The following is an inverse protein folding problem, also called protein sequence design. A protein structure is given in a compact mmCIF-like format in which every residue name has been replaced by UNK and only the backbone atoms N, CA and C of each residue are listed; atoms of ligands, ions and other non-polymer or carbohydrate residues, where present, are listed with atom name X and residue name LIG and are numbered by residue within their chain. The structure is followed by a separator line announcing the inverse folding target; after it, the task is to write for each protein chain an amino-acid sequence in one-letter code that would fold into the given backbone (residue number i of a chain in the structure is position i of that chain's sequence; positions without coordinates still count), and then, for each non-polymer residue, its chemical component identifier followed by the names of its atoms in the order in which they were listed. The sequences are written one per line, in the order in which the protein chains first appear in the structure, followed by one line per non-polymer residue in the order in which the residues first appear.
data_IF_379581498864
#
_entry.id   IF_379581498864
#
_cell.length_a   1.000
_cell.length_b   1.000
_cell.length_c   1.000
_cell.angle_alpha   90.00
_cell.angle_beta   90.00
_cell.angle_gamma   90.00
#
_symmetry.space_group_name_H-M   'P 1'
#
loop_
_entity.id
_entity.type
_entity.pdbx_description
1 polymer ?
#
# COMPACT_ATOMS: atom_id res chain seq x y z
N UNK A 1 -22.30 15.46 -17.90
CA UNK A 1 -21.69 15.47 -19.54
C UNK A 1 -22.47 16.95 -20.09
N UNK A 2 -22.46 17.43 -21.25
CA UNK A 2 -22.56 18.60 -22.08
C UNK A 2 -24.32 18.19 -22.46
N UNK A 3 -25.41 17.18 -21.65
CA UNK A 3 -26.70 17.24 -21.67
C UNK A 3 -27.03 17.27 -20.01
N UNK A 4 -25.97 17.53 -19.25
CA UNK A 4 -26.49 17.45 -17.87
C UNK A 4 -27.19 16.03 -17.27
N UNK A 5 -26.43 14.79 -17.75
CA UNK A 5 -26.59 13.83 -17.48
C UNK A 5 -25.80 14.33 -16.28
N UNK A 6 -26.07 13.21 -15.15
CA UNK A 6 -24.75 12.68 -14.20
C UNK A 6 -24.41 11.01 -13.95
N UNK A 7 -23.39 10.95 -14.58
CA UNK A 7 -22.61 9.38 -14.44
C UNK A 7 -21.81 9.37 -13.12
N UNK A 8 -21.76 7.88 -12.87
CA UNK A 8 -20.56 7.84 -11.58
C UNK A 8 -19.34 6.97 -12.77
N UNK A 9 -18.40 7.12 -12.27
CA UNK A 9 -17.40 6.33 -13.20
C UNK A 9 -16.13 5.55 -12.32
N UNK A 10 -16.63 4.55 -11.74
CA UNK A 10 -15.71 3.79 -10.77
C UNK A 10 -14.51 3.94 -11.12
N UNK A 11 -13.40 2.90 -10.51
CA UNK A 11 -11.74 2.68 -11.15
C UNK A 11 -12.07 1.72 -12.22
N UNK A 12 -13.10 0.73 -12.19
CA UNK A 12 -13.13 0.06 -13.73
C UNK A 12 -13.09 0.39 -15.04
N UNK A 13 -13.45 1.70 -15.28
CA UNK A 13 -14.15 2.55 -15.94
C UNK A 13 -15.55 2.27 -16.55
N UNK A 14 -16.27 1.66 -15.40
CA UNK A 14 -17.16 1.08 -16.46
C UNK A 14 -18.31 2.74 -16.01
N UNK A 15 -19.07 2.88 -17.08
CA UNK A 15 -19.92 4.19 -16.40
C UNK A 15 -21.57 4.12 -16.64
N UNK A 16 -21.45 4.66 -15.13
CA UNK A 16 -23.18 3.99 -14.76
C UNK A 16 -23.71 5.37 -14.76
N UNK A 17 -24.93 5.13 -15.22
CA UNK A 17 -25.85 6.22 -15.46
C UNK A 17 -26.58 6.13 -14.18
N UNK A 18 -26.37 7.26 -13.19
CA UNK A 18 -27.27 7.35 -11.93
C UNK A 18 -28.66 7.75 -11.94
N UNK A 19 -29.46 8.02 -13.02
CA UNK A 19 -30.34 8.11 -13.27
C UNK A 19 -31.31 9.30 -12.60
N UNK A 20 -29.83 10.78 -12.67
CA UNK A 20 -30.49 11.86 -12.27
C UNK A 20 -29.86 12.59 -13.20
N UNK A 21 -30.45 14.03 -13.77
CA UNK A 21 -30.09 14.98 -14.31
C UNK A 21 -29.90 16.48 -13.45
N UNK A 22 -29.34 17.46 -14.42
CA UNK A 22 -29.53 18.83 -13.99
C UNK A 22 -29.74 19.59 -15.31
N UNK A 23 -30.37 20.76 -14.97
CA UNK A 23 -31.10 21.77 -15.79
C UNK A 23 -29.89 23.02 -16.02
N UNK A 24 -29.38 22.96 -14.94
CA UNK A 24 -27.92 23.99 -14.70
C UNK A 24 -27.02 23.90 -15.64
N UNK A 25 -26.75 24.91 -16.81
CA UNK A 25 -25.76 24.82 -18.10
C UNK A 25 -24.54 25.05 -17.51
N UNK A 26 -24.41 25.66 -16.66
CA UNK A 26 -22.56 26.06 -15.97
C UNK A 26 -22.03 25.25 -15.29
N UNK A 27 -22.90 24.13 -15.38
CA UNK A 27 -22.10 23.22 -13.86
C UNK A 27 -22.06 21.63 -15.22
N UNK A 28 -22.39 21.64 -16.52
CA UNK A 28 -22.02 20.62 -17.52
C UNK A 28 -20.51 20.34 -18.08
N UNK A 29 -20.52 19.28 -18.35
CA UNK A 29 -19.04 18.51 -18.01
C UNK A 29 -17.79 18.74 -16.69
N UNK A 30 -18.27 18.72 -15.75
CA UNK A 30 -17.66 18.95 -14.19
C UNK A 30 -17.27 17.72 -14.16
N UNK A 31 -16.37 17.38 -14.10
CA UNK A 31 -15.70 16.07 -13.23
C UNK A 31 -15.43 16.52 -11.67
N UNK A 32 -15.83 15.97 -11.06
CA UNK A 32 -16.09 15.64 -9.31
C UNK A 32 -15.28 14.22 -8.60
N UNK A 33 -14.34 14.56 -7.62
CA UNK A 33 -13.88 13.17 -6.90
C UNK A 33 -14.47 12.57 -5.31
N UNK A 34 -14.60 11.93 -5.25
CA UNK A 34 -15.50 11.30 -4.35
C UNK A 34 -15.86 10.08 -4.11
N UNK A 35 -16.38 9.57 -3.19
CA UNK A 35 -16.81 8.64 -2.90
C UNK A 35 -18.17 7.70 -2.60
N UNK A 36 -18.54 6.78 -3.51
CA UNK A 36 -19.62 6.40 -3.86
C UNK A 36 -20.45 5.43 -2.74
N UNK A 37 -21.07 5.94 -1.65
CA UNK A 37 -22.01 5.19 0.08
C UNK A 37 -23.27 4.43 -0.58
N UNK A 38 -23.14 3.58 -0.78
CA UNK A 38 -24.50 2.75 -0.88
C UNK A 38 -25.03 2.57 0.45
N UNK A 39 -24.39 2.11 1.60
CA UNK A 39 -25.39 1.85 2.64
C UNK A 39 -24.31 2.50 3.71
N UNK A 40 -25.37 3.02 4.47
CA UNK A 40 -24.12 4.08 5.81
C UNK A 40 -24.51 2.62 6.78
N UNK A 41 -23.65 3.30 8.15
CA UNK A 41 -23.34 2.36 8.87
C UNK A 41 -24.48 0.99 9.64
N UNK A 42 -25.81 2.19 9.92
CA UNK A 42 -26.71 0.93 10.18
C UNK A 42 -27.08 -0.06 8.86
N UNK A 43 -26.54 -0.31 8.04
CA UNK A 43 -26.84 -0.79 6.47
C UNK A 43 -27.96 -0.66 5.67
N UNK A 44 -28.42 1.08 6.23
CA UNK A 44 -30.03 1.65 5.77
C UNK A 44 -29.01 2.37 4.08
N UNK A 45 -30.11 1.92 2.82
CA UNK A 45 -29.09 2.49 1.40
C UNK A 45 -29.33 4.06 1.50
N UNK A 46 -28.30 4.42 1.07
CA UNK A 46 -28.62 6.17 1.59
C UNK A 46 -28.15 6.85 -0.12
N UNK A 47 -27.57 5.60 -0.51
CA UNK A 47 -26.72 5.99 -1.92
C UNK A 47 -26.41 7.44 -2.44
N UNK A 48 -25.16 7.61 -1.45
CA UNK A 48 -24.90 9.10 -1.54
C UNK A 48 -23.28 9.10 -1.69
N UNK A 49 -23.20 10.35 -2.86
CA UNK A 49 -21.51 10.34 -3.26
C UNK A 49 -20.85 11.21 -2.27
N UNK A 50 -19.80 11.06 -1.35
CA UNK A 50 -18.87 11.89 -0.60
C UNK A 50 -18.16 12.68 -1.75
N UNK A 51 -17.95 13.63 -2.00
CA UNK A 51 -17.03 14.91 -2.67
C UNK A 51 -16.04 14.72 -1.59
N UNK A 52 -14.86 15.02 -2.11
CA UNK A 52 -13.74 15.26 -1.90
C UNK A 52 -12.49 16.53 -2.51
N UNK A 53 -12.67 16.32 -3.84
CA UNK A 53 -12.16 17.16 -4.56
C UNK A 53 -12.92 17.14 -6.23
N UNK A 54 -12.27 18.07 -6.99
CA UNK A 54 -12.93 18.71 -8.26
C UNK A 54 -11.65 18.79 -9.81
N UNK A 55 -12.08 18.41 -10.15
CA UNK A 55 -10.94 18.37 -11.34
C UNK A 55 -11.09 19.67 -12.49
N UNK A 56 -12.49 19.33 -13.31
CA UNK A 56 -13.60 20.27 -14.09
C UNK A 56 -14.46 20.71 -13.82
N UNK A 57 -14.61 21.83 -14.70
CA UNK A 57 -16.20 22.79 -14.32
C UNK A 57 -16.25 23.72 -15.71
N UNK A 58 -17.82 22.90 -15.65
CA UNK A 58 -17.87 23.08 -17.50
C UNK A 58 -16.48 23.22 -18.46
N UNK A 59 -16.52 21.87 -18.87
CA UNK A 59 -15.14 21.73 -19.43
C UNK A 59 -13.82 22.57 -19.00
N UNK A 60 -13.76 23.66 -18.26
CA UNK A 60 -12.10 24.19 -17.55
C UNK A 60 -11.40 23.12 -17.01
N UNK A 61 -10.47 22.60 -16.98
CA UNK A 61 -9.46 22.52 -16.36
C UNK A 61 -8.96 23.30 -15.09
N UNK A 62 -9.07 22.52 -13.82
CA UNK A 62 -8.78 23.08 -12.66
C UNK A 62 -7.95 22.87 -11.90
N UNK A 63 -7.25 21.69 -12.24
CA UNK A 63 -6.37 20.85 -11.05
C UNK A 63 -5.57 21.23 -11.27
N UNK A 64 -4.81 22.50 -11.53
CA UNK A 64 -4.02 23.17 -10.97
C UNK A 64 -3.90 23.85 -9.76
N UNK A 65 -5.46 24.78 -9.61
CA UNK A 65 -5.87 25.22 -8.93
C UNK A 65 -4.54 24.26 -7.41
N UNK A 66 -4.94 25.33 -5.81
CA UNK A 66 -4.61 24.54 -4.80
C UNK A 66 -5.95 24.39 -4.46
N UNK A 67 -5.68 23.43 -3.39
CA UNK A 67 -7.22 22.59 -2.35
C UNK A 67 -7.60 23.55 -1.80
N UNK A 68 -7.03 24.34 -0.69
CA UNK A 68 -7.48 25.16 0.24
C UNK A 68 -7.03 26.84 -0.01
N UNK A 69 -6.92 27.49 0.58
CA UNK A 69 -6.45 28.70 1.23
C UNK A 69 -5.81 28.47 2.36
N UNK A 70 -4.10 28.55 2.64
CA UNK A 70 -3.52 28.84 4.20
C UNK A 70 -3.61 30.54 4.27
N UNK A 71 -3.92 31.42 3.60
CA UNK A 71 -3.48 32.78 3.70
C UNK A 71 -4.78 33.16 5.28
N UNK A 72 -4.24 34.30 5.92
CA UNK A 72 -5.15 34.75 6.75
C UNK A 72 -5.81 35.97 5.82
N UNK A 73 -5.18 35.95 4.65
CA UNK A 73 -6.11 37.05 4.13
C UNK A 73 -7.17 37.34 3.39
N UNK A 74 -8.37 38.31 3.71
CA UNK A 74 -9.07 38.17 3.04
C UNK A 74 -9.61 37.91 1.66
N UNK A 75 -10.12 36.88 1.70
CA UNK A 75 -10.96 35.99 0.62
C UNK A 75 -11.21 37.33 -0.06
N UNK A 76 -10.65 37.74 -1.83
CA UNK A 76 -11.47 37.99 -2.56
C UNK A 76 -12.41 37.47 -3.36
N UNK A 77 -13.60 37.09 -2.89
CA UNK A 77 -14.65 36.26 -3.32
C UNK A 77 -15.31 36.16 -5.00
N UNK A 78 -14.72 37.28 -5.62
CA UNK A 78 -14.28 37.15 -7.24
C UNK A 78 -13.60 36.45 -7.53
N UNK A 79 -13.11 35.87 -6.90
CA UNK A 79 -11.70 34.86 -7.77
C UNK A 79 -12.06 33.83 -7.38
N UNK A 80 -12.94 32.85 -7.92
CA UNK A 80 -12.49 31.31 -7.84
C UNK A 80 -11.32 30.84 -7.32
N UNK A 81 -10.27 30.60 -6.44
CA UNK A 81 -8.67 30.55 -6.44
C UNK A 81 -9.20 28.46 -5.68
N UNK A 82 -9.56 28.21 -5.28
CA UNK A 82 -9.90 27.37 -4.19
C UNK A 82 -10.38 25.89 -4.72
N UNK A 83 -10.27 24.87 -5.02
CA UNK A 83 -11.09 23.50 -5.75
C UNK A 83 -12.42 23.70 -4.26
N UNK A 84 -11.77 23.42 -3.23
CA UNK A 84 -13.06 23.12 -1.97
C UNK A 84 -13.97 24.34 -2.34
N UNK A 85 -13.27 25.20 -2.79
CA UNK A 85 -15.03 26.18 -2.67
C UNK A 85 -15.53 26.13 -3.99
N UNK A 86 -15.07 25.83 -5.06
CA UNK A 86 -15.53 25.82 -6.68
C UNK A 86 -16.45 24.38 -5.88
N UNK A 87 -15.86 23.52 -5.48
CA UNK A 87 -16.71 21.67 -5.01
C UNK A 87 -17.74 22.26 -4.07
N UNK A 88 -17.62 23.18 -3.51
CA UNK A 88 -19.07 23.44 -2.14
C UNK A 88 -20.04 24.56 -3.05
N UNK A 89 -19.67 25.05 -3.87
CA UNK A 89 -20.35 25.78 -4.73
C UNK A 89 -21.13 25.36 -5.77
N UNK A 90 -20.14 24.16 -6.55
CA UNK A 90 -20.94 23.28 -7.62
C UNK A 90 -22.10 22.23 -7.05
N UNK A 91 -21.70 22.17 -5.85
CA UNK A 91 -22.50 21.12 -4.90
C UNK A 91 -24.17 22.13 -4.56
N UNK A 92 -23.92 23.06 -3.86
CA UNK A 92 -25.07 23.78 -3.42
C UNK A 92 -25.97 24.13 -4.54
N UNK A 93 -25.66 24.31 -5.74
CA UNK A 93 -25.89 24.79 -7.33
C UNK A 93 -26.55 24.15 -7.97
N UNK A 94 -26.30 22.23 -8.22
CA UNK A 94 -26.45 21.62 -8.58
C UNK A 94 -27.97 20.66 -8.14
N UNK A 95 -28.82 21.24 -8.72
CA UNK A 95 -30.31 21.09 -8.58
C UNK A 95 -30.30 19.76 -9.71
N UNK A 96 -30.30 18.59 -8.88
CA UNK A 96 -30.51 16.91 -9.15
C UNK A 96 -31.99 16.80 -9.34
N UNK A 97 -32.43 16.68 -9.94
CA UNK A 97 -33.46 16.33 -10.48
C UNK A 97 -33.98 14.54 -11.24
N UNK A 98 -35.13 13.61 -11.34
CA UNK A 98 -34.92 12.77 -11.80
C UNK A 98 -35.20 12.32 -12.95
N UNK A 99 -34.83 11.93 -13.89
CA UNK A 99 -34.98 11.97 -15.23
C UNK A 99 -36.27 11.24 -15.51
N UNK A 100 -36.74 10.36 -15.03
CA UNK A 100 -38.07 9.85 -15.72
C UNK A 100 -39.33 10.74 -14.91
N UNK A 101 -38.47 11.71 -14.07
CA UNK A 101 -39.69 12.64 -13.32
C UNK A 101 -39.02 13.77 -12.62
N UNK A 102 -38.91 15.13 -13.56
CA UNK A 102 -38.19 16.55 -13.20
C UNK A 102 -38.51 17.18 -11.80
N UNK A 103 -40.00 16.37 -11.11
CA UNK A 103 -40.50 17.31 -10.24
C UNK A 103 -40.38 16.55 -8.90
N UNK A 104 -39.19 15.39 -9.44
CA UNK A 104 -38.89 14.62 -7.57
C UNK A 104 -37.31 14.78 -7.86
N UNK A 105 -36.54 14.58 -6.69
CA UNK A 105 -35.26 14.61 -6.82
C UNK A 105 -34.53 13.46 -7.15
N UNK A 106 -33.78 13.89 -7.88
CA UNK A 106 -32.57 12.58 -8.21
C UNK A 106 -32.04 11.58 -7.13
N UNK A 107 -32.27 10.09 -7.66
CA UNK A 107 -31.80 8.76 -6.63
C UNK A 107 -30.32 9.05 -5.95
N UNK A 108 -29.13 10.30 -6.61
CA UNK A 108 -28.06 9.84 -5.80
C UNK A 108 -27.86 11.47 -5.08
N UNK A 109 -27.71 11.26 -3.46
CA UNK A 109 -27.17 12.16 -2.50
C UNK A 109 -26.10 12.72 -2.27
N UNK A 110 -25.59 14.08 -2.68
CA UNK A 110 -24.50 14.59 -3.08
C UNK A 110 -24.23 15.47 -1.86
N UNK A 111 -22.75 15.40 -1.39
CA UNK A 111 -22.57 15.87 0.03
C UNK A 111 -21.39 16.26 -0.02
N UNK A 112 -20.23 17.26 0.33
CA UNK A 112 -18.83 17.61 0.30
C UNK A 112 -18.48 16.91 1.44
N UNK A 113 -17.11 16.29 1.79
CA UNK A 113 -16.30 15.82 2.46
C UNK A 113 -15.92 16.63 3.46
N UNK A 114 -16.09 17.34 5.16
CA UNK A 114 -15.33 18.11 5.41
C UNK A 114 -13.90 17.95 5.97
N UNK A 115 -13.25 19.42 5.62
CA UNK A 115 -11.87 18.95 5.84
C UNK A 115 -11.52 19.81 6.94
N UNK A 116 -10.55 19.86 7.57
CA UNK A 116 -9.54 20.49 8.38
C UNK A 116 -8.49 20.80 8.50
N UNK A 117 -8.20 21.95 8.05
CA UNK A 117 -7.13 23.20 7.40
C UNK A 117 -7.03 24.11 8.79
N UNK A 118 -5.54 23.59 9.17
CA UNK A 118 -5.10 24.58 9.93
C UNK A 118 -3.63 24.59 10.18
N UNK A 119 -3.11 25.84 11.04
CA UNK A 119 -1.40 25.43 10.97
C UNK A 119 -0.98 24.55 12.34
N UNK A 120 -1.71 24.22 12.62
CA UNK A 120 -1.71 22.87 13.68
C UNK A 120 -2.61 21.78 13.54
N UNK A 121 -2.22 20.57 12.37
CA UNK A 121 -2.18 19.53 12.07
C UNK A 121 -2.99 18.19 12.97
N UNK A 122 -2.58 18.66 14.37
CA UNK A 122 -2.96 17.63 15.17
C UNK A 122 -4.27 18.01 15.76
N UNK A 123 -4.61 19.37 15.94
CA UNK A 123 -5.87 19.60 16.33
C UNK A 123 -6.82 19.11 15.28
N UNK A 124 -6.37 19.41 14.20
CA UNK A 124 -7.48 18.86 12.81
C UNK A 124 -7.49 17.66 12.92
N UNK A 125 -6.56 16.88 13.38
CA UNK A 125 -6.63 14.85 13.41
C UNK A 125 -7.85 14.60 14.65
N UNK A 126 -7.32 15.56 15.69
CA UNK A 126 -7.87 15.37 17.23
C UNK A 126 -9.33 15.97 17.10
N UNK A 127 -9.86 16.64 15.81
CA UNK A 127 -11.78 17.11 16.05
C UNK A 127 -12.37 16.03 15.24
N UNK A 128 -11.42 15.23 13.98
CA UNK A 128 -12.15 14.59 13.14
C UNK A 128 -12.60 13.12 13.92
N UNK A 129 -11.24 12.66 14.58
CA UNK A 129 -11.53 11.31 15.50
C UNK A 129 -12.47 11.81 16.62
N UNK A 130 -13.18 12.76 17.00
CA UNK A 130 -13.74 13.11 18.35
C UNK A 130 -15.07 13.11 17.73
N UNK A 131 -15.44 13.40 16.28
CA UNK A 131 -16.38 13.22 15.57
C UNK A 131 -16.84 11.84 15.09
N UNK A 132 -15.44 10.88 14.53
CA UNK A 132 -16.16 9.49 14.61
C UNK A 132 -16.56 8.90 15.70
N UNK A 133 -15.77 9.00 17.11
CA UNK A 133 -16.40 8.40 18.26
C UNK A 133 -17.70 8.92 18.77
N UNK A 134 -18.16 10.52 18.70
CA UNK A 134 -19.41 11.18 18.84
C UNK A 134 -20.44 10.06 17.57
N UNK A 135 -19.87 9.61 16.50
CA UNK A 135 -20.78 9.09 15.55
C UNK A 135 -21.34 10.16 15.19
N UNK A 136 -20.86 11.02 14.76
CA UNK A 136 -21.10 12.20 14.00
C UNK A 136 -21.18 12.10 12.06
N UNK A 137 -20.62 10.89 11.57
CA UNK A 137 -20.79 10.71 10.78
C UNK A 137 -21.90 9.70 10.49
N UNK A 138 -22.78 9.34 9.50
CA UNK A 138 -23.52 8.41 9.32
C UNK A 138 -23.04 7.22 8.17
N UNK A 139 -21.66 7.73 7.50
CA UNK A 139 -21.03 6.31 7.43
C UNK A 139 -20.32 5.41 7.92
N UNK A 140 -19.41 4.26 7.52
CA UNK A 140 -18.27 4.29 7.76
C UNK A 140 -16.75 4.96 7.19
N UNK A 141 -15.79 4.86 8.31
CA UNK A 141 -14.70 5.96 8.72
C UNK A 141 -13.60 4.98 8.59
N UNK A 142 -12.17 4.63 8.22
CA UNK A 142 -11.57 3.83 8.38
C UNK A 142 -10.46 4.41 9.01
N UNK A 143 -10.08 5.97 8.81
CA UNK A 143 -9.13 6.81 9.60
C UNK A 143 -9.21 7.87 8.74
N UNK A 144 -7.53 8.43 8.69
CA UNK A 144 -7.25 9.98 7.99
C UNK A 144 -7.24 9.89 6.75
N UNK A 145 -7.28 10.87 6.12
CA UNK A 145 -6.75 11.39 4.76
C UNK A 145 -5.89 12.69 4.96
N UNK A 146 -4.71 12.75 4.48
CA UNK A 146 -3.63 14.21 4.96
C UNK A 146 -3.82 14.53 3.20
N UNK A 147 -4.15 15.76 2.75
CA UNK A 147 -3.97 15.91 1.43
C UNK A 147 -3.77 17.29 1.25
N UNK A 148 -2.23 17.57 0.51
CA UNK A 148 -1.70 18.61 0.25
C UNK A 148 -2.83 20.07 0.17
N UNK A 149 -2.96 20.88 0.60
CA UNK A 149 -3.75 22.44 0.15
C UNK A 149 -3.18 22.99 -0.53
N UNK A 150 -1.56 23.44 -0.57
CA UNK A 150 -1.52 24.08 -1.67
C UNK A 150 -0.88 23.75 -3.02
N UNK A 151 -1.00 22.70 -3.26
CA UNK A 151 -0.28 22.10 -4.83
C UNK A 151 -1.83 22.09 -5.15
N UNK A 152 -1.31 21.46 -6.82
CA UNK A 152 -2.72 21.41 -7.97
C UNK A 152 -3.12 19.74 -7.56
N UNK A 153 -3.39 19.07 -8.24
CA UNK A 153 -3.94 17.64 -8.08
C UNK A 153 -2.44 16.78 -8.52
N UNK A 154 -2.06 15.75 -7.63
CA UNK A 154 -0.85 14.79 -8.29
C UNK A 154 0.39 15.85 -8.06
N UNK A 155 0.19 16.71 -7.45
CA UNK A 155 1.71 17.62 -7.89
C UNK A 155 2.42 17.70 -6.70
N UNK A 156 3.36 18.09 -6.70
CA UNK A 156 4.56 18.64 -5.60
C UNK A 156 4.94 20.34 -5.90
N UNK A 157 4.28 20.44 -7.15
CA UNK A 157 4.90 22.06 -7.04
C UNK A 157 3.56 22.85 -7.14
N UNK A 158 3.55 24.27 -6.78
CA UNK A 158 2.49 25.08 -6.56
C UNK A 158 2.11 25.98 -7.86
N UNK A 159 0.71 25.62 -8.52
CA UNK A 159 0.55 26.40 -10.02
C UNK A 159 0.37 24.81 -10.67
N UNK A 160 0.73 23.87 -10.25
CA UNK A 160 1.26 22.66 -11.44
C UNK A 160 0.42 21.87 -11.54
N UNK A 161 0.07 21.10 -11.97
CA UNK A 161 -0.46 19.73 -11.85
C UNK A 161 0.62 18.23 -12.32
N UNK A 162 0.09 17.10 -12.15
CA UNK A 162 1.48 16.33 -12.27
C UNK A 162 1.47 15.99 -14.20
N UNK A 163 2.47 15.72 -14.51
CA UNK A 163 2.45 15.32 -15.91
C UNK A 163 1.74 14.50 -16.57
N UNK A 164 1.92 13.27 -15.25
CA UNK A 164 1.39 12.13 -15.72
C UNK A 164 0.43 11.05 -14.13
N UNK A 165 -1.12 11.59 -14.89
CA UNK A 165 -2.18 11.49 -13.80
C UNK A 165 -1.67 9.44 -13.47
N UNK A 166 -0.53 8.86 -14.18
CA UNK A 166 -1.04 7.31 -13.98
C UNK A 166 0.01 7.00 -12.52
N UNK A 167 0.91 8.11 -11.99
CA UNK A 167 1.17 7.96 -10.68
C UNK A 167 0.66 7.92 -9.62
N UNK A 168 1.18 7.57 -8.31
CA UNK A 168 0.55 7.28 -7.38
C UNK A 168 1.13 8.86 -6.75
N UNK A 169 0.22 9.56 -5.80
CA UNK A 169 0.62 11.02 -5.19
C UNK A 169 1.14 10.74 -4.16
N UNK A 170 2.33 11.08 -3.84
CA UNK A 170 3.20 10.34 -2.90
C UNK A 170 3.00 11.25 -1.82
N UNK A 171 2.67 12.74 -1.68
CA UNK A 171 2.47 13.63 -1.05
C UNK A 171 1.19 13.50 -0.28
N UNK A 172 0.41 12.36 -0.76
CA UNK A 172 -1.25 12.16 -0.06
C UNK A 172 -1.04 10.80 0.86
N UNK A 173 -1.20 10.91 2.43
CA UNK A 173 -0.61 10.16 3.29
C UNK A 173 -2.37 9.42 3.68
N UNK A 174 -2.59 8.23 3.98
CA UNK A 174 -3.36 7.68 4.65
C UNK A 174 -2.74 6.99 6.30
N UNK A 175 -3.48 7.55 7.07
CA UNK A 175 -3.77 7.13 8.58
C UNK A 175 -4.60 6.29 8.91
N UNK A 176 -4.69 5.03 9.39
CA UNK A 176 -5.49 4.09 9.96
C UNK A 176 -5.55 3.80 11.23
N UNK A 177 -6.00 3.42 12.06
CA UNK A 177 -5.98 2.89 13.62
C UNK A 177 -5.19 1.15 13.66
N UNK A 178 -4.01 1.21 14.52
CA UNK A 178 -3.49 -0.04 14.05
C UNK A 178 -4.54 -1.48 13.84
N UNK A 179 -5.72 -1.34 14.56
CA UNK A 179 -6.48 -2.51 14.41
C UNK A 179 -6.55 -2.55 13.26
N UNK A 180 -6.87 -1.56 11.87
CA UNK A 180 -7.57 -1.55 10.91
C UNK A 180 -6.38 -1.77 9.67
N UNK A 181 -4.84 -2.02 10.09
CA UNK A 181 -4.05 -2.46 9.27
C UNK A 181 -4.14 -4.20 9.16
N UNK A 182 -4.59 -4.28 7.63
CA UNK A 182 -4.87 -5.68 7.31
C UNK A 182 -3.96 -5.84 6.16
N UNK A 183 -3.19 -6.92 5.26
CA UNK A 183 -2.96 -7.15 4.12
C UNK A 183 -4.17 -8.60 3.74
N UNK A 184 -3.95 -8.34 1.97
CA UNK A 184 -5.33 -9.52 1.36
C UNK A 184 -4.25 -10.09 0.84
N UNK A 185 -3.77 -11.16 1.10
CA UNK A 185 -3.08 -12.36 0.10
C UNK A 185 -3.47 -13.63 -0.43
N UNK A 186 -3.18 -13.90 -1.51
CA UNK A 186 -3.79 -15.24 -1.94
C UNK A 186 -2.94 -16.26 -1.28
N UNK A 187 -4.24 -16.86 -0.84
CA UNK A 187 -4.11 -18.01 0.33
C UNK A 187 -3.56 -19.18 -0.80
N UNK A 188 -2.98 -20.30 -0.26
CA UNK A 188 -2.66 -21.72 -1.10
C UNK A 188 -2.66 -22.75 0.59
N UNK A 189 -3.20 -23.45 0.65
CA UNK A 189 -3.44 -24.65 1.19
C UNK A 189 -2.19 -25.18 1.11
N UNK A 190 -1.48 -25.41 2.56
CA UNK A 190 -0.21 -26.51 2.33
C UNK A 190 -0.71 -28.23 2.40
N UNK A 191 0.09 -28.79 1.00
CA UNK A 191 0.00 -30.11 0.95
C UNK A 191 0.61 -31.01 1.61
N UNK A 192 0.43 -32.50 1.46
CA UNK A 192 1.53 -33.05 1.91
C UNK A 192 1.24 -34.01 0.39
N UNK A 193 2.54 -34.85 0.79
CA UNK A 193 3.44 -35.81 -0.69
C UNK A 193 2.21 -35.88 -1.60
N UNK A 194 1.09 -36.46 -0.99
CA UNK A 194 0.44 -37.20 -2.26
C UNK A 194 -0.77 -36.31 -2.56
N UNK A 195 -0.71 -35.03 -2.43
CA UNK A 195 -1.40 -33.55 -2.93
C UNK A 195 -2.68 -33.67 -2.02
N UNK A 196 -3.06 -34.05 -0.85
CA UNK A 196 -3.64 -34.05 -0.04
C UNK A 196 -3.44 -32.73 1.01
N UNK A 197 -4.90 -32.06 1.21
CA UNK A 197 -4.36 -31.04 2.00
C UNK A 197 -3.68 -31.46 3.51
N UNK A 198 -2.80 -30.49 3.95
CA UNK A 198 -2.56 -31.04 5.16
C UNK A 198 -3.40 -30.48 6.28
N UNK A 199 -3.64 -31.19 6.95
CA UNK A 199 -4.08 -31.01 8.07
C UNK A 199 -3.29 -31.45 9.68
N UNK A 200 -3.09 -30.08 10.51
CA UNK A 200 -2.27 -30.33 11.74
C UNK A 200 -3.39 -30.74 12.79
N UNK A 201 -2.96 -30.79 14.04
CA UNK A 201 -3.42 -31.27 15.09
C UNK A 201 -2.70 -30.82 16.22
N UNK A 202 -2.86 -29.92 17.17
CA UNK A 202 -2.10 -29.72 18.73
C UNK A 202 -3.42 -29.93 19.86
N UNK A 203 -2.91 -30.61 20.77
CA UNK A 203 -4.05 -30.62 22.04
C UNK A 203 -4.07 -29.45 22.83
N UNK A 204 -4.78 -29.24 22.72
CA UNK A 204 -5.77 -27.77 23.52
C UNK A 204 -4.63 -27.60 25.28
N UNK A 205 -4.27 -26.22 25.69
CA UNK A 205 -4.09 -25.87 26.70
C UNK A 205 -5.23 -26.11 28.14
N UNK A 206 -4.90 -26.98 28.92
CA UNK A 206 -5.90 -27.24 29.88
C UNK A 206 -6.57 -28.42 29.82
N UNK A 207 -6.90 -29.51 30.39
CA UNK A 207 -7.46 -30.57 30.30
C UNK A 207 -9.31 -30.44 30.72
N UNK A 208 -10.41 -30.60 29.46
CA UNK A 208 -11.48 -30.18 29.80
C UNK A 208 -12.16 -31.67 29.73
N UNK A 209 -12.23 -32.15 31.26
CA UNK A 209 -12.69 -33.27 30.95
C UNK A 209 -14.34 -33.55 30.80
N UNK A 210 -14.84 -32.57 30.02
CA UNK A 210 -16.30 -32.64 29.93
C UNK A 210 -16.31 -32.73 28.28
N UNK A 211 -15.28 -32.56 27.63
CA UNK A 211 -14.96 -32.71 26.04
C UNK A 211 -14.39 -33.90 25.61
N UNK A 212 -15.42 -34.66 24.57
CA UNK A 212 -15.03 -35.59 24.04
C UNK A 212 -13.42 -35.26 22.88
N UNK A 213 -13.39 -34.32 22.85
CA UNK A 213 -12.38 -34.00 21.69
C UNK A 213 -11.43 -32.82 22.47
N UNK A 214 -9.71 -33.51 22.68
CA UNK A 214 -8.83 -32.18 23.58
C UNK A 214 -8.35 -32.31 22.56
N UNK A 215 -8.57 -32.19 20.69
CA UNK A 215 -7.49 -31.34 20.23
C UNK A 215 -8.15 -30.54 18.77
N UNK A 216 -7.40 -29.22 18.78
CA UNK A 216 -7.90 -28.59 18.06
C UNK A 216 -6.59 -28.67 16.38
N UNK A 217 -7.88 -29.10 15.33
CA UNK A 217 -7.30 -29.47 14.24
C UNK A 217 -7.38 -27.63 13.64
N UNK A 218 -6.38 -28.02 12.62
CA UNK A 218 -5.91 -26.56 11.68
C UNK A 218 -5.62 -26.23 10.34
N UNK A 219 -5.82 -25.79 9.75
CA UNK A 219 -5.27 -26.08 8.18
C UNK A 219 -3.77 -24.49 8.43
N UNK A 220 -2.53 -25.08 7.87
CA UNK A 220 -1.52 -24.07 7.32
C UNK A 220 -1.75 -23.70 6.21
N UNK A 221 -2.16 -22.17 6.06
CA UNK A 221 -1.79 -21.74 5.04
C UNK A 221 -0.56 -21.04 4.34
N UNK A 222 -0.54 -20.96 3.23
CA UNK A 222 1.09 -20.28 3.12
C UNK A 222 0.15 -18.90 2.11
N UNK A 223 0.51 -17.81 2.29
CA UNK A 223 0.18 -16.65 2.22
C UNK A 223 1.22 -15.43 1.33
N UNK A 224 0.68 -15.43 0.36
CA UNK A 224 1.41 -15.22 -1.02
C UNK A 224 0.96 -14.15 -1.63
N UNK A 225 2.07 -12.63 -1.98
CA UNK A 225 1.27 -11.38 -2.34
C UNK A 225 2.51 -11.37 -3.95
N UNK A 226 1.68 -10.26 -4.54
CA UNK A 226 2.40 -10.46 -6.00
C UNK A 226 3.28 -9.36 -6.15
N UNK A 227 4.38 -10.25 -6.44
CA UNK A 227 5.79 -9.83 -6.41
C UNK A 227 6.04 -9.41 -8.07
N UNK A 228 7.03 -8.35 -8.83
CA UNK A 228 7.39 -7.92 -9.64
C UNK A 228 8.98 -7.77 -9.27
N UNK A 229 9.80 -8.57 -10.25
CA UNK A 229 11.43 -8.54 -9.88
C UNK A 229 11.55 -7.43 -10.31
N UNK A 230 11.09 -7.10 -11.12
CA UNK A 230 11.98 -5.42 -12.07
C UNK A 230 11.80 -4.30 -11.27
N UNK A 231 10.71 -4.32 -10.33
CA UNK A 231 10.32 -2.71 -9.46
C UNK A 231 10.61 -3.37 -7.97
N UNK A 232 10.83 -4.44 -7.86
CA UNK A 232 11.09 -4.73 -6.11
C UNK A 232 12.15 -5.69 -6.22
N UNK A 233 13.20 -5.70 -7.00
CA UNK A 233 14.23 -6.24 -6.93
C UNK A 233 14.16 -7.93 -6.65
N UNK A 234 15.31 -8.47 -5.51
CA UNK A 234 14.93 -9.78 -5.36
C UNK A 234 14.42 -9.51 -3.63
N UNK A 235 14.02 -10.90 -3.53
CA UNK A 235 13.51 -11.04 -2.02
C UNK A 235 14.28 -11.22 -1.05
N UNK A 236 15.42 -11.76 -0.87
CA UNK A 236 16.60 -11.96 -0.30
C UNK A 236 17.70 -12.09 -0.65
N UNK A 237 18.33 -11.21 -1.44
CA UNK A 237 19.68 -11.28 -2.49
C UNK A 237 20.77 -11.95 -1.30
N UNK A 238 21.36 -11.39 0.03
CA UNK A 238 21.68 -12.38 0.61
C UNK A 238 21.84 -13.34 1.43
N UNK A 239 20.69 -14.15 1.48
CA UNK A 239 20.41 -14.88 1.92
C UNK A 239 20.72 -16.51 0.74
N UNK A 240 19.79 -15.62 -0.70
CA UNK A 240 20.20 -16.20 -1.91
C UNK A 240 21.75 -16.52 -2.43
N UNK A 241 22.63 -15.61 -1.73
CA UNK A 241 24.00 -15.91 -1.88
C UNK A 241 24.01 -17.01 -0.59
N UNK A 242 24.38 -16.66 0.27
CA UNK A 242 24.64 -17.61 1.51
C UNK A 242 24.41 -19.19 1.16
N UNK A 243 23.04 -19.47 0.77
CA UNK A 243 22.56 -20.54 0.41
C UNK A 243 22.68 -20.79 -1.18
N UNK A 244 23.46 -20.52 -1.71
CA UNK A 244 23.76 -20.76 -3.14
C UNK A 244 22.50 -21.04 -4.41
N UNK A 245 21.14 -20.16 -4.34
CA UNK A 245 20.46 -20.29 -4.33
C UNK A 245 20.19 -19.18 -5.57
N UNK A 246 21.55 -19.03 -6.47
CA UNK A 246 21.59 -18.36 -7.25
C UNK A 246 20.73 -18.45 -8.88
N UNK A 247 19.89 -17.63 -9.35
CA UNK A 247 19.06 -17.83 -10.41
C UNK A 247 20.44 -17.82 -11.65
N UNK A 248 19.97 -19.09 -12.41
CA UNK A 248 20.89 -19.02 -13.49
C UNK A 248 20.62 -18.11 -14.72
N UNK A 249 21.93 -17.06 -15.17
CA UNK A 249 21.70 -15.90 -16.09
C UNK A 249 20.26 -16.23 -17.20
N UNK A 250 20.30 -17.55 -17.32
CA UNK A 250 18.91 -17.79 -18.90
C UNK A 250 17.88 -17.36 -17.88
N UNK A 251 17.57 -17.17 -16.69
CA UNK A 251 15.95 -17.22 -16.01
C UNK A 251 15.45 -15.62 -16.49
N UNK A 252 16.12 -14.78 -17.04
CA UNK A 252 15.67 -13.59 -16.53
C UNK A 252 14.87 -13.05 -17.72
N UNK A 253 14.40 -14.19 -18.94
CA UNK A 253 13.60 -13.08 -19.69
C UNK A 253 12.34 -13.86 -19.37
N UNK A 254 11.93 -14.38 -18.17
CA UNK A 254 10.73 -14.76 -17.71
C UNK A 254 10.21 -13.58 -16.06
N UNK A 255 10.55 -12.38 -16.25
CA UNK A 255 9.92 -11.63 -15.21
C UNK A 255 9.11 -11.35 -15.03
N UNK A 256 7.64 -12.24 -14.91
CA UNK A 256 6.67 -11.64 -14.81
C UNK A 256 6.33 -11.58 -13.33
N UNK A 257 5.00 -10.63 -13.18
CA UNK A 257 4.13 -10.18 -11.94
C UNK A 257 3.61 -11.79 -11.48
N UNK A 258 3.82 -12.31 -10.41
CA UNK A 258 3.94 -13.32 -9.91
C UNK A 258 3.66 -13.68 -8.54
N UNK A 259 2.80 -14.73 -7.94
CA UNK A 259 2.36 -14.66 -6.82
C UNK A 259 4.03 -15.17 -6.14
N UNK A 260 4.50 -14.72 -4.69
CA UNK A 260 5.50 -14.98 -3.73
C UNK A 260 5.13 -15.33 -2.75
N UNK A 261 5.37 -15.95 -2.04
CA UNK A 261 5.35 -16.24 -0.38
C UNK A 261 5.82 -15.00 0.46
N UNK A 262 5.07 -14.02 1.49
CA UNK A 262 5.08 -13.05 1.84
C UNK A 262 6.30 -12.88 3.25
N UNK A 263 7.64 -12.47 2.44
CA UNK A 263 8.63 -12.33 3.41
C UNK A 263 9.00 -10.66 3.50
N UNK A 264 8.41 -10.37 4.74
CA UNK A 264 8.70 -8.79 4.87
C UNK A 264 10.52 -8.46 5.32
N UNK A 265 10.65 -7.65 5.00
CA UNK A 265 11.96 -7.21 5.52
C UNK A 265 12.54 -6.51 6.57
N UNK A 266 11.22 -5.81 7.68
CA UNK A 266 11.27 -4.97 8.65
C UNK A 266 9.87 -5.08 9.41
N UNK A 267 9.88 -5.54 10.61
CA UNK A 267 11.04 -6.26 10.99
C UNK A 267 11.08 -7.66 9.95
N UNK A 268 12.01 -8.23 9.77
CA UNK A 268 12.48 -9.92 9.05
C UNK A 268 11.96 -10.32 9.84
N UNK A 269 10.71 -11.62 9.26
CA UNK A 269 10.57 -12.90 9.61
C UNK A 269 10.42 -13.77 8.25
N UNK A 270 11.29 -14.70 8.17
CA UNK A 270 10.68 -15.74 7.41
C UNK A 270 9.45 -16.22 7.72
N UNK A 271 8.66 -16.69 8.87
CA UNK A 271 7.11 -17.53 9.05
C UNK A 271 6.31 -16.39 8.97
N UNK A 272 6.41 -15.11 8.23
CA UNK A 272 5.62 -13.95 8.31
C UNK A 272 4.39 -14.55 7.24
N UNK A 273 4.52 -15.27 6.15
CA UNK A 273 4.43 -15.86 4.78
C UNK A 273 3.20 -16.97 5.26
N UNK A 274 3.19 -17.43 6.75
CA UNK A 274 2.46 -18.95 6.91
C UNK A 274 1.76 -18.74 7.87
N UNK A 275 0.61 -19.27 8.07
CA UNK A 275 -0.33 -19.05 9.37
C UNK A 275 -1.40 -20.40 9.06
N UNK A 276 -1.28 -20.97 10.49
CA UNK A 276 -2.64 -22.05 10.95
C UNK A 276 -4.24 -21.15 11.21
N UNK A 277 -4.86 -21.63 10.71
CA UNK A 277 -6.51 -20.96 11.11
C UNK A 277 -7.07 -22.36 11.36
N UNK A 278 -7.77 -22.62 12.99
CA UNK A 278 -8.60 -23.75 13.25
C UNK A 278 -9.51 -24.21 12.25
N UNK A 279 -9.57 -25.22 12.27
CA UNK A 279 -10.64 -25.70 11.25
C UNK A 279 -11.66 -26.56 12.02
N UNK A 280 -12.71 -26.30 11.42
CA UNK A 280 -14.48 -26.93 11.83
C UNK A 280 -14.60 -28.22 11.30
N UNK A 281 -14.96 -29.15 11.80
CA UNK A 281 -15.51 -30.12 11.68
C UNK A 281 -17.12 -30.31 10.89
N UNK A 282 -17.30 -30.09 9.67
CA UNK A 282 -18.89 -30.44 9.53
C UNK A 282 -19.47 -31.80 9.48
N UNK A 283 -20.99 -31.97 9.35
CA UNK A 283 -21.89 -32.92 9.78
C UNK A 283 -21.21 -34.30 8.90
N UNK A 284 -19.93 -34.00 7.89
CA UNK A 284 -19.55 -34.98 7.18
C UNK A 284 -18.18 -35.48 7.47
N UNK A 285 -18.35 -34.83 9.08
CA UNK A 285 -16.58 -35.04 9.15
C UNK A 285 -15.23 -34.86 8.30
N UNK A 286 -16.08 -34.04 7.54
CA UNK A 286 -15.06 -32.78 6.77
C UNK A 286 -14.71 -31.74 7.55
N UNK A 287 -13.25 -30.73 7.84
CA UNK A 287 -12.71 -29.74 7.94
C UNK A 287 -13.01 -28.87 7.19
N UNK A 288 -12.88 -27.75 7.67
CA UNK A 288 -13.33 -26.61 7.09
C UNK A 288 -12.65 -25.06 8.26
N UNK A 289 -12.02 -24.24 7.35
CA UNK A 289 -12.00 -23.34 7.51
C UNK A 289 -12.36 -21.84 7.04
N UNK A 290 -12.69 -20.75 8.44
CA UNK A 290 -13.57 -19.72 8.35
C UNK A 290 -12.96 -18.40 8.39
N UNK A 291 -13.40 -17.65 8.29
CA UNK A 291 -13.12 -15.91 8.31
C UNK A 291 -13.55 -15.64 9.51
N UNK A 292 -13.36 -14.67 10.57
CA UNK A 292 -14.32 -14.22 11.22
C UNK A 292 -15.61 -13.35 11.42
N UNK A 293 -15.80 -13.08 10.41
CA UNK A 293 -16.91 -12.94 9.53
C UNK A 293 -17.93 -14.56 9.09
N UNK A 294 -17.45 -15.42 9.35
CA UNK A 294 -17.96 -16.63 9.35
C UNK A 294 -17.86 -17.49 7.40
N UNK A 295 -17.25 -16.49 6.76
CA UNK A 295 -17.19 -17.04 5.37
C UNK A 295 -15.88 -17.77 5.33
N UNK A 296 -16.78 -19.42 3.98
CA UNK A 296 -15.40 -20.73 3.78
C UNK A 296 -14.48 -19.56 2.95
N UNK A 297 -12.99 -20.63 3.68
CA UNK A 297 -12.07 -19.82 2.63
C UNK A 297 -11.60 -21.18 2.00
N UNK A 298 -11.27 -20.99 0.66
CA UNK A 298 -11.05 -21.57 -0.28
C UNK A 298 -9.52 -21.73 -0.47
N UNK A 299 -8.81 -22.74 -1.03
CA UNK A 299 -7.86 -22.72 -1.39
C UNK A 299 -7.66 -21.76 -3.16
N UNK A 300 -6.67 -21.08 -2.96
CA UNK A 300 -5.99 -20.25 -4.27
C UNK A 300 -7.39 -18.92 -4.50
N UNK A 301 -7.67 -18.48 -3.09
CA UNK A 301 -8.93 -17.74 -2.44
C UNK A 301 -7.59 -16.12 -2.23
N UNK A 302 -8.50 -15.00 -2.49
CA UNK A 302 -8.00 -13.69 -1.61
C UNK A 302 -8.41 -13.39 -0.46
N UNK A 303 -7.80 -13.59 0.45
CA UNK A 303 -8.28 -13.20 2.30
C UNK A 303 -7.44 -11.98 2.70
N UNK A 304 -8.61 -11.09 3.24
CA UNK A 304 -7.90 -9.79 4.31
C UNK A 304 -8.11 -11.03 5.56
N UNK A 305 -6.17 -10.10 6.53
CA UNK A 305 -6.13 -10.90 7.15
C UNK A 305 -4.99 -9.61 8.51
N UNK A 306 -5.90 -9.84 9.47
CA UNK A 306 -5.01 -8.69 10.57
C UNK A 306 -4.07 -9.57 11.18
N UNK A 307 -3.09 -9.10 11.54
CA UNK A 307 -2.11 -9.56 12.69
C UNK A 307 -1.83 -9.15 13.81
N UNK A 308 -2.01 -10.35 14.79
CA UNK A 308 -2.03 -10.31 16.17
C UNK A 308 -1.09 -10.96 16.96
N UNK A 309 -0.19 -9.41 17.22
CA UNK A 309 1.18 -10.16 17.77
C UNK A 309 0.74 -10.72 18.89
N UNK A 310 -0.16 -10.68 19.46
CA UNK A 310 -0.39 -11.58 21.12
C UNK A 310 -1.09 -12.82 20.78
N UNK A 311 -1.30 -13.19 19.72
CA UNK A 311 -1.49 -14.97 19.34
C UNK A 311 0.24 -15.71 19.27
N UNK A 312 -0.57 -16.89 19.87
CA UNK A 312 0.27 -17.95 19.27
C UNK A 312 1.65 -17.62 18.08
N UNK A 313 2.77 -18.49 18.00
CA UNK A 313 3.15 -18.55 16.73
C UNK A 313 2.70 -19.68 16.14
N UNK A 314 2.32 -18.75 14.57
CA UNK A 314 1.92 -19.37 13.01
C UNK A 314 0.33 -19.37 13.45
N UNK A 315 -0.02 -18.96 14.36
CA UNK A 315 -1.56 -18.29 14.32
C UNK A 315 -2.06 -16.66 14.56
N UNK A 316 -0.51 -16.09 14.42
CA UNK A 316 -0.52 -14.60 14.16
C UNK A 316 -1.28 -13.60 13.60
N UNK A 317 -2.09 -14.22 12.12
CA UNK A 317 -2.29 -14.00 10.75
C UNK A 317 -4.20 -14.73 11.61
N UNK A 318 -4.99 -13.67 11.38
CA UNK A 318 -6.37 -13.86 11.63
C UNK A 318 -7.35 -14.04 10.35
N UNK A 319 -7.63 -14.50 9.85
CA UNK A 319 -8.81 -14.06 8.46
C UNK A 319 -10.07 -13.45 8.72
N UNK A 320 -10.04 -11.87 8.19
CA UNK A 320 -11.05 -11.27 8.59
C UNK A 320 -12.66 -11.53 7.69
N UNK A 321 -11.95 -11.15 6.52
CA UNK A 321 -12.89 -12.01 5.39
C UNK A 321 -12.57 -11.84 3.88
N UNK A 322 -13.40 -12.55 2.84
CA UNK A 322 -12.85 -12.85 1.79
C UNK A 322 -13.02 -11.62 0.97
N UNK A 323 -12.70 -11.39 -0.17
CA UNK A 323 -11.65 -10.55 -1.03
C UNK A 323 -12.64 -11.16 -2.06
N UNK A 324 -14.01 -11.84 -2.28
CA UNK A 324 -14.58 -12.15 -3.42
C UNK A 324 -14.21 -11.54 -4.90
N UNK A 325 -14.57 -9.84 -4.89
CA UNK A 325 -14.09 -9.01 -6.03
C UNK A 325 -12.64 -9.32 -6.75
N UNK A 326 -11.30 -9.51 -5.84
CA UNK A 326 -10.43 -9.84 -6.44
C UNK A 326 -10.10 -11.51 -6.57
N UNK A 327 -11.00 -12.05 -5.58
CA UNK A 327 -11.05 -13.60 -6.18
C UNK A 327 -11.41 -13.88 -7.63
N UNK A 328 -12.44 -13.11 -8.09
CA UNK A 328 -13.28 -13.15 -9.24
C UNK A 328 -12.20 -12.85 -10.33
N UNK A 329 -11.64 -11.79 -9.96
CA UNK A 329 -10.57 -11.15 -11.18
C UNK A 329 -9.25 -12.27 -11.47
N UNK A 330 -9.18 -12.77 -10.29
CA UNK A 330 -7.56 -13.76 -10.19
C UNK A 330 -7.95 -15.23 -11.04
N UNK A 331 -9.70 -15.21 -10.85
CA UNK A 331 -10.02 -16.72 -11.29
C UNK A 331 -10.42 -16.45 -12.61
N UNK A 332 -10.89 -15.43 -12.99
CA UNK A 332 -10.99 -15.36 -14.75
C UNK A 332 -10.01 -14.75 -15.43
N UNK A 333 -8.44 -15.03 -14.90
CA UNK A 333 -7.49 -14.84 -15.48
C UNK A 333 -6.52 -13.14 -14.85
N UNK A 334 -6.97 -12.37 -14.46
CA UNK A 334 -6.44 -11.08 -14.29
C UNK A 334 -5.13 -11.89 -13.18
N UNK A 335 -4.13 -11.04 -13.41
CA UNK A 335 -2.60 -10.93 -12.18
C UNK A 335 -3.18 -10.28 -10.85
N UNK A 336 -4.51 -10.83 -10.38
CA UNK A 336 -4.18 -9.80 -8.79
C UNK A 336 -3.96 -11.48 -7.86
N UNK A 337 -3.03 -10.88 -7.19
CA UNK A 337 -2.50 -11.77 -6.09
C UNK A 337 -2.62 -11.36 -4.70
N UNK A 338 -3.49 -10.61 -4.36
CA UNK A 338 -4.01 -9.50 -3.42
C UNK A 338 -2.86 -8.50 -3.11
N UNK A 339 -2.33 -8.57 -2.03
CA UNK A 339 -1.40 -6.87 -2.16
C UNK A 339 0.10 -7.16 -2.99
N UNK A 340 0.64 -5.88 -3.63
CA UNK A 340 1.51 -5.84 -4.22
C UNK A 340 2.46 -6.43 -3.49
N UNK A 341 3.71 -6.65 -3.22
CA UNK A 341 4.97 -6.77 -2.15
C UNK A 341 5.25 -5.89 -1.43
N UNK A 342 5.34 -4.23 -2.36
CA UNK A 342 5.83 -3.11 -1.33
C UNK A 342 4.43 -2.87 -0.59
N UNK A 343 3.31 -2.94 -1.19
CA UNK A 343 2.42 -2.42 -0.10
C UNK A 343 1.90 -3.24 0.87
N UNK A 344 2.19 -4.90 0.79
CA UNK A 344 2.32 -5.78 1.64
C UNK A 344 3.26 -5.38 3.26
N UNK A 345 4.72 -5.09 2.70
CA UNK A 345 5.95 -5.17 3.16
C UNK A 345 5.66 -3.65 3.87
N UNK A 346 5.16 -2.61 3.37
CA UNK A 346 4.74 -1.36 4.05
C UNK A 346 3.66 -1.32 4.91
N UNK A 347 2.79 -2.05 5.15
CA UNK A 347 1.74 -2.41 6.17
C UNK A 347 2.19 -3.07 7.27
N UNK A 348 3.19 -4.19 6.96
CA UNK A 348 3.68 -4.80 7.86
C UNK A 348 4.36 -4.11 9.43
N UNK A 349 5.23 -3.20 7.77
CA UNK A 349 6.23 -1.96 8.70
C UNK A 349 5.39 -1.70 9.84
N UNK A 350 4.14 -1.13 9.61
CA UNK A 350 2.92 -0.19 10.00
C UNK A 350 2.66 -0.65 11.35
N UNK A 351 2.64 -2.49 11.06
CA UNK A 351 1.91 -2.88 12.35
C UNK A 351 3.00 -2.97 13.29
N UNK A 352 4.24 -3.33 12.90
CA UNK A 352 4.99 -3.31 14.15
C UNK A 352 6.15 -2.02 14.44
N UNK A 353 5.51 -1.03 13.52
CA UNK A 353 6.04 0.58 14.67
C UNK A 353 4.53 1.46 13.86
N UNK A 354 3.79 1.25 14.83
CA UNK A 354 2.50 1.86 14.38
C UNK A 354 2.49 3.53 14.47
N UNK A 355 1.83 4.18 14.08
CA UNK A 355 1.80 5.89 14.12
C UNK A 355 0.93 6.00 14.62
N UNK A 356 0.27 5.89 16.44
CA UNK A 356 -0.47 5.85 17.07
C UNK A 356 -1.03 6.89 17.08
N UNK A 357 -2.33 7.04 17.64
CA UNK A 357 -3.43 7.70 18.21
C UNK A 357 -2.85 9.22 18.71
N UNK A 358 -2.00 9.14 19.72
CA UNK A 358 -1.54 10.07 20.68
C UNK A 358 -0.43 10.76 19.06
N UNK A 359 0.39 10.22 18.68
CA UNK A 359 1.26 10.73 17.68
C UNK A 359 0.15 11.99 16.94
N UNK A 360 -0.71 11.42 16.41
CA UNK A 360 -0.83 11.71 15.40
C UNK A 360 -2.00 13.05 16.09
N UNK A 361 -2.81 13.12 17.10
CA UNK A 361 -3.57 13.77 17.79
C UNK A 361 -2.73 14.82 18.82
N UNK A 362 -1.40 14.67 18.80
CA UNK A 362 -0.60 15.59 19.96
C UNK A 362 0.47 15.96 19.32
N UNK A 363 0.93 15.05 18.11
CA UNK A 363 2.57 15.38 17.76
C UNK A 363 3.73 14.77 18.72
N UNK A 364 3.32 14.02 20.08
CA UNK A 364 4.49 13.26 20.89
C UNK A 364 4.52 12.21 20.71
N UNK A 365 5.89 11.94 21.41
CA UNK A 365 6.44 10.14 20.95
C UNK A 365 6.44 10.22 19.27
N UNK A 366 6.63 11.09 18.43
CA UNK A 366 7.00 10.54 17.31
C UNK A 366 8.56 10.36 17.00
N UNK A 367 8.57 9.02 16.86
CA UNK A 367 10.14 8.47 16.89
C UNK A 367 10.49 8.57 15.69
N UNK A 368 11.27 9.85 15.13
CA UNK A 368 11.96 9.96 13.78
C UNK A 368 12.74 9.14 13.69
N UNK A 369 12.54 8.57 13.25
CA UNK A 369 13.78 7.32 12.54
C UNK A 369 14.93 7.91 11.91
N UNK A 370 15.79 8.24 12.61
CA UNK A 370 16.88 8.90 11.77
C UNK A 370 17.45 7.72 11.02
N UNK A 371 16.78 6.88 10.09
CA UNK A 371 17.00 6.08 8.73
C UNK A 371 17.88 6.86 7.85
N UNK A 372 17.88 8.08 8.08
CA UNK A 372 18.53 8.88 7.01
C UNK A 372 20.29 8.90 7.06
N UNK A 373 20.78 8.11 7.90
CA UNK A 373 22.27 7.50 8.06
C UNK A 373 22.45 6.84 7.85
N UNK A 374 21.57 5.74 7.34
CA UNK A 374 21.68 4.46 6.64
C UNK A 374 21.76 4.69 4.66
N UNK A 375 21.49 5.50 4.15
CA UNK A 375 21.84 5.93 3.12
C UNK A 375 23.02 7.15 2.77
N UNK A 376 24.09 6.19 2.81
CA UNK A 376 25.48 6.22 2.34
C UNK A 376 25.41 6.94 0.75
N UNK A 377 24.83 6.35 -0.22
CA UNK A 377 25.19 6.59 -1.14
C UNK A 377 23.81 7.32 -1.61
N UNK A 378 23.38 8.55 -2.06
CA UNK A 378 22.05 9.43 -2.38
C UNK A 378 22.53 9.25 -3.41
N UNK A 379 21.96 8.85 -4.79
CA UNK A 379 21.81 8.97 -6.61
C UNK A 379 21.56 10.71 -6.41
N UNK A 380 22.38 11.35 -6.57
CA UNK A 380 21.65 12.80 -7.27
C UNK A 380 21.81 12.68 -8.54
N UNK A 381 20.76 12.63 -9.03
CA UNK A 381 20.14 12.86 -10.47
C UNK A 381 20.88 13.74 -11.24
N UNK A 382 21.33 14.85 -10.57
CA UNK A 382 22.26 15.95 -11.19
C UNK A 382 23.53 15.80 -11.48
N UNK A 383 24.48 16.60 -12.64
CA UNK A 383 25.60 16.50 -13.20
C UNK A 383 26.26 16.97 -12.13
N UNK A 384 27.41 15.75 -11.36
CA UNK A 384 28.21 15.96 -10.16
C UNK A 384 29.62 16.83 -10.62
N UNK A 385 29.62 18.20 -10.79
CA UNK A 385 31.17 18.73 -10.77
C UNK A 385 32.23 17.75 -10.09
N UNK A 386 32.07 16.95 -9.95
CA UNK A 386 33.72 15.93 -9.79
C UNK A 386 33.39 14.81 -10.40
N UNK A 387 32.31 14.65 -10.73
CA UNK A 387 32.55 13.41 -11.81
C UNK A 387 33.94 12.56 -12.40
N UNK A 388 34.75 13.74 -12.95
CA UNK A 388 36.10 13.28 -13.95
C UNK A 388 36.96 13.24 -12.22
N UNK A 389 36.92 13.27 -11.22
CA UNK A 389 38.25 13.35 -10.23
C UNK A 389 37.26 12.19 -9.45
N UNK A 390 36.19 11.84 -9.20
CA UNK A 390 35.79 10.11 -9.35
C UNK A 390 35.66 9.38 -10.17
N UNK A 391 35.77 9.37 -11.71
CA UNK A 391 36.17 8.29 -12.32
C UNK A 391 37.65 8.22 -12.64
N UNK A 392 38.55 9.25 -12.13
CA UNK A 392 39.89 8.93 -12.04
C UNK A 392 40.26 8.29 -10.90
N UNK A 393 39.35 8.39 -9.53
CA UNK A 393 40.10 7.67 -8.46
C UNK A 393 39.03 6.36 -8.77
N UNK A 394 38.02 5.94 -9.27
CA UNK A 394 37.62 4.74 -9.48
C UNK A 394 37.95 3.41 -10.25
N UNK A 395 38.63 4.27 -11.85
CA UNK A 395 38.95 3.72 -12.45
C UNK A 395 40.52 3.65 -12.68
N UNK A 396 41.00 4.55 -12.23
CA UNK A 396 42.70 4.41 -12.33
C UNK A 396 43.32 3.92 -11.04
N UNK A 397 42.64 4.97 -9.65
CA UNK A 397 43.74 5.24 -8.39
C UNK A 397 43.45 3.05 -8.20
N UNK A 398 42.29 3.12 -7.98
CA UNK A 398 41.60 2.13 -7.34
C UNK A 398 41.97 0.68 -8.26
N UNK A 399 41.88 0.88 -8.93
CA UNK A 399 42.40 -0.61 -9.71
C UNK A 399 43.95 -0.89 -9.67
N UNK A 400 45.03 0.19 -9.42
CA UNK A 400 46.28 0.26 -9.59
C UNK A 400 46.81 -0.30 -7.65
N UNK A 401 46.28 0.46 -6.88
CA UNK A 401 45.96 -0.28 -5.57
C UNK A 401 45.89 -1.67 -5.41
N UNK A 402 44.37 -2.22 -6.31
CA UNK A 402 43.95 -3.51 -5.68
C UNK A 402 45.18 -4.44 -6.90
N UNK A 403 45.65 -3.93 -8.25
CA UNK A 403 46.51 -4.67 -8.61
C UNK A 403 48.13 -4.12 -7.90
N UNK A 404 48.45 -3.80 -7.05
CA UNK A 404 49.83 -3.75 -6.15
C UNK A 404 49.53 -4.64 -5.00
N UNK A 405 48.33 -4.80 -4.36
CA UNK A 405 48.16 -5.23 -3.17
C UNK A 405 47.72 -6.47 -3.20
N UNK A 406 47.40 -7.53 -4.00
CA UNK A 406 47.14 -8.89 -4.35
C UNK A 406 47.42 -9.40 -5.80
N UNK A 407 47.53 -10.70 -6.05
CA UNK A 407 47.85 -11.38 -6.69
C UNK A 407 46.86 -12.06 -7.24
N UNK A 408 46.89 -13.47 -8.40
CA UNK A 408 46.09 -14.54 -8.96
C UNK A 408 45.56 -15.05 -8.08
N UNK A 409 44.04 -15.60 -7.19
CA UNK A 409 43.84 -16.35 -6.54
C UNK A 409 44.22 -16.32 -4.95
N UNK A 410 44.48 -14.79 -4.80
CA UNK A 410 44.58 -14.18 -3.58
C UNK A 410 42.94 -13.67 -3.05
N UNK A 411 42.95 -13.86 -1.38
CA UNK A 411 41.94 -13.62 -0.56
C UNK A 411 42.14 -12.22 -0.37
N UNK A 412 40.89 -11.06 -0.13
CA UNK A 412 41.27 -9.53 0.10
C UNK A 412 39.84 -9.91 1.50
N UNK A 413 40.29 -8.57 2.49
CA UNK A 413 38.64 -8.10 2.80
C UNK A 413 38.70 -6.78 2.70
N UNK A 414 37.36 -6.05 2.17
CA UNK A 414 37.34 -4.96 1.74
C UNK A 414 36.44 -3.94 3.38
N UNK A 415 36.98 -3.49 3.92
CA UNK A 415 36.25 -2.52 4.91
C UNK A 415 35.42 -1.39 4.88
N UNK A 416 35.12 -1.26 3.42
CA UNK A 416 34.24 -0.40 2.91
C UNK A 416 33.61 -0.56 1.97
N UNK A 417 33.08 -1.92 1.39
CA UNK A 417 32.48 -2.72 0.40
C UNK A 417 31.59 -2.09 -0.29
N UNK A 418 30.87 -0.73 0.54
CA UNK A 418 30.19 -0.31 -0.28
C UNK A 418 28.62 -1.30 -0.75
N UNK A 419 28.47 -0.52 -2.21
CA UNK A 419 27.70 -1.61 -3.05
C UNK A 419 28.69 -2.36 -4.06
N UNK A 420 29.51 -2.95 -3.29
CA UNK A 420 30.22 -3.89 -4.44
C UNK A 420 31.21 -3.11 -5.88
N UNK A 421 31.12 -1.66 -5.50
CA UNK A 421 31.79 -0.88 -7.01
C UNK A 421 32.74 -1.04 -7.62
N UNK A 422 33.86 -1.71 -6.82
CA UNK A 422 34.74 -2.86 -7.07
C UNK A 422 34.87 -3.97 -7.10
N UNK A 423 33.72 -4.72 -7.19
CA UNK A 423 33.46 -5.93 -7.88
C UNK A 423 34.40 -6.65 -9.48
N UNK A 424 33.71 -5.60 -10.35
CA UNK A 424 34.60 -5.60 -12.00
C UNK A 424 35.93 -5.40 -11.47
N UNK A 425 36.84 -5.07 -10.81
CA UNK A 425 38.01 -5.07 -10.86
C UNK A 425 38.75 -6.61 -9.90
N UNK A 426 37.77 -6.63 -8.77
CA UNK A 426 38.45 -8.17 -8.28
C UNK A 426 38.71 -9.25 -9.28
N UNK A 427 37.65 -9.19 -10.34
CA UNK A 427 36.90 -9.98 -11.07
C UNK A 427 37.89 -10.32 -12.23
N UNK A 428 38.21 -9.36 -12.91
CA UNK A 428 39.74 -8.80 -13.67
C UNK A 428 40.98 -9.28 -12.71
N UNK A 429 41.21 -8.73 -11.49
CA UNK A 429 42.63 -9.54 -10.87
C UNK A 429 42.83 -10.75 -10.47
N UNK A 430 41.31 -11.78 -11.18
CA UNK A 430 41.00 -12.90 -10.47
C UNK A 430 41.10 -13.45 -9.08
N UNK A 431 40.69 -12.71 -8.36
CA UNK A 431 40.50 -12.86 -6.82
C UNK A 431 40.14 -13.80 -6.13
N UNK A 432 39.74 -14.99 -5.34
CA UNK A 432 39.50 -15.89 -5.69
C UNK A 432 38.62 -16.12 -4.50
N UNK A 433 38.73 -15.42 -3.62
CA UNK A 433 37.42 -14.73 -2.09
C UNK A 433 38.01 -13.07 -1.92
N UNK A 434 36.45 -12.53 -1.55
CA UNK A 434 36.36 -11.33 -1.40
C UNK A 434 35.74 -11.57 -0.05
N UNK A 435 35.99 -10.67 1.21
CA UNK A 435 35.09 -10.49 2.59
C UNK A 435 34.82 -9.25 2.59
N UNK A 436 34.08 -9.07 2.42
CA UNK A 436 32.89 -7.13 2.33
C UNK A 436 32.26 -6.91 3.39
N UNK A 437 32.57 -6.23 3.97
CA UNK A 437 32.26 -5.13 4.96
C UNK A 437 31.83 -3.59 5.01
N UNK A 438 30.74 -3.48 5.94
CA UNK A 438 29.71 -1.94 5.69
C UNK A 438 29.18 -1.64 6.30
N UNK A 439 29.41 -0.66 6.86
CA UNK A 439 28.62 0.34 7.97
C UNK A 439 26.95 -0.14 7.95
N UNK A 440 26.74 0.19 6.69
CA UNK A 440 25.51 0.87 5.85
C UNK A 440 24.65 -0.79 5.84
N UNK A 441 24.02 -1.20 6.37
CA UNK A 441 22.95 -2.05 5.68
C UNK A 441 22.33 -2.29 4.31
N UNK A 442 21.99 -0.79 3.91
CA UNK A 442 21.35 -1.11 2.72
C UNK A 442 22.24 -0.86 1.94
N UNK A 443 23.77 -1.03 1.79
CA UNK A 443 24.30 -0.82 0.79
C UNK A 443 24.93 -2.20 0.47
N UNK A 444 24.68 -3.16 1.99
CA UNK A 444 24.80 -4.83 1.46
C UNK A 444 23.26 -5.30 0.88
N UNK A 445 22.58 -5.29 1.72
CA UNK A 445 21.32 -5.78 1.28
C UNK A 445 20.06 -5.32 0.63
N UNK A 446 20.29 -4.23 0.04
CA UNK A 446 19.41 -3.40 -0.82
C UNK A 446 18.82 -4.76 -2.22
N UNK A 447 17.51 -4.29 -2.31
CA UNK A 447 16.73 -5.65 -3.15
C UNK A 447 17.62 -5.49 -4.75
N UNK A 448 17.36 -3.92 -5.16
CA UNK A 448 17.67 -3.54 -6.78
C UNK A 448 19.30 -3.54 -6.56
N UNK A 449 19.81 -3.17 -5.89
CA UNK A 449 21.29 -2.22 -6.27
C UNK A 449 22.31 -2.26 -4.95
N UNK A 450 21.80 -3.09 -3.83
CA UNK A 450 22.84 -3.47 -2.62
C UNK A 450 24.04 -4.49 -3.66
N UNK A 451 25.37 -4.76 -2.44
CA UNK A 451 26.38 -5.92 -3.20
C UNK A 451 25.84 -7.27 -3.44
N UNK A 452 24.25 -7.79 -2.58
CA UNK A 452 24.11 -8.78 -3.06
C UNK A 452 23.07 -9.32 -4.37
N UNK A 453 22.47 -7.80 -4.44
CA UNK A 453 21.72 -7.86 -5.47
C UNK A 453 22.23 -8.06 -7.10
#
# INVERSE_FOLDING_TARGET
NNSGYIYLIPMTMDIEFTGSITENKDLFNTIIDGEHILHNKNNKYVNTFAAFDIYFINSKNITHLPLLNNSTQEIDSSKLQFRLLILSNVVSNLKMVSFSNKNKKGSLNLIVKRFFGNNNIFNGCLNILNNIEKNLYDYNTDGLIFTPINTGVASNTIGKTAPNYKTTWNESFKWKPVEHNTIDFLVVFKKNSDNSIYIGNRMNKGIDLTKAEQHTYFYTLILNVGFDEKKHGYINPCLDIINDNLKKYNDYSNLEYKPVQFLPTNPYDDNAGITNVVAHSDKNNSYKIYTTENELIEDYSIVEFKYVVSNENNFKWVPIKNRYDKTFELRNGAKNYGNAYHVANSNWQTIHNPITYENITTGNNIHIDNNDDDVYYNKITNVSYTRALRDFHNLYVKNLLINLVSNEEDTIIDYAVGKAGDLPKWINNKLKFVFGIDLSKDNIENRIDGACA
#
